data_IF_830376820591
#
_entry.id   IF_830376820591
#
_cell.length_a   1.000
_cell.length_b   1.000
_cell.length_c   1.000
_cell.angle_alpha   90.00
_cell.angle_beta   90.00
_cell.angle_gamma   90.00
#
_symmetry.space_group_name_H-M   'P 1'
#
loop_
_entity.id
_entity.type
_entity.pdbx_description
1 polymer ?
#
# COMPACT_ATOMS: atom_id res chain seq x y z
N UNK A 1 22.84 2.12 -0.32
CA UNK A 1 21.33 2.47 1.11
C UNK A 1 20.65 3.59 0.60
N UNK A 2 18.80 3.44 0.19
CA UNK A 2 18.00 4.50 0.56
C UNK A 2 18.18 4.91 2.11
N UNK A 3 18.04 6.21 2.32
CA UNK A 3 18.53 7.29 3.31
C UNK A 3 16.55 7.97 3.91
N UNK A 4 16.23 7.64 2.77
CA UNK A 4 14.52 8.56 2.87
C UNK A 4 13.76 7.54 3.30
N UNK A 5 13.53 7.63 4.02
CA UNK A 5 11.70 6.65 4.72
C UNK A 5 10.86 6.41 3.96
N UNK A 6 10.28 7.48 3.69
CA UNK A 6 9.46 7.48 2.47
C UNK A 6 9.64 7.06 1.31
N UNK A 7 10.75 7.17 0.40
CA UNK A 7 11.27 6.50 -0.73
C UNK A 7 11.49 5.17 -0.68
N UNK A 8 11.89 4.81 0.74
CA UNK A 8 12.09 3.24 0.99
C UNK A 8 11.00 2.64 1.13
N UNK A 9 9.54 2.92 1.63
CA UNK A 9 8.66 2.70 1.59
C UNK A 9 7.81 2.31 0.32
N UNK A 10 8.00 3.44 -0.31
CA UNK A 10 7.23 3.48 -2.06
C UNK A 10 7.91 2.69 -2.73
N UNK A 11 9.55 1.99 -2.61
CA UNK A 11 9.79 1.06 -3.05
C UNK A 11 9.57 -0.28 -2.72
N UNK A 12 9.49 -0.93 -1.51
CA UNK A 12 9.11 -1.66 -0.76
C UNK A 12 7.76 -1.96 -0.69
N UNK A 13 7.06 -1.02 -0.99
CA UNK A 13 5.08 -1.11 -1.48
C UNK A 13 5.04 -1.40 -3.07
N UNK A 14 6.38 -1.00 -3.67
CA UNK A 14 5.97 -0.66 -5.15
C UNK A 14 6.41 -2.15 -5.73
N UNK A 15 7.47 -3.02 -5.54
CA UNK A 15 7.99 -4.45 -5.68
C UNK A 15 6.98 -5.39 -4.84
N UNK A 16 7.16 -5.25 -3.46
CA UNK A 16 6.03 -5.86 -2.65
C UNK A 16 4.58 -6.35 -3.20
N UNK A 17 4.15 -4.79 -3.56
CA UNK A 17 2.11 -4.88 -4.08
C UNK A 17 2.40 -5.65 -5.29
N UNK A 18 3.09 -5.27 -6.61
CA UNK A 18 3.29 -5.60 -7.80
C UNK A 18 3.44 -7.40 -7.65
N UNK A 19 3.86 -7.64 -7.15
CA UNK A 19 4.29 -8.98 -6.67
C UNK A 19 3.25 -9.91 -6.14
N UNK A 20 2.57 -9.34 -5.27
CA UNK A 20 1.43 -9.90 -4.49
C UNK A 20 0.19 -9.38 -5.25
N UNK A 21 -0.44 -8.65 -6.34
CA UNK A 21 -1.03 -9.08 -7.01
C UNK A 21 -0.98 -9.57 -8.10
N UNK A 22 0.26 -9.29 -9.04
CA UNK A 22 0.32 -10.33 -9.94
C UNK A 22 0.32 -12.14 -9.36
N UNK A 23 0.46 -12.26 -8.35
CA UNK A 23 0.07 -13.62 -7.46
C UNK A 23 -1.32 -13.61 -7.55
N UNK A 24 -1.95 -13.16 -6.94
CA UNK A 24 -3.65 -12.77 -6.89
C UNK A 24 -4.30 -13.06 -8.28
N UNK A 25 -3.39 -12.35 -9.50
CA UNK A 25 -3.91 -13.05 -10.91
C UNK A 25 -3.56 -14.13 -10.99
N UNK A 26 -2.73 -14.78 -10.71
CA UNK A 26 -2.41 -15.60 -11.31
C UNK A 26 -2.53 -16.94 -10.47
N UNK A 27 -3.47 -16.84 -8.93
CA UNK A 27 -4.28 -17.44 -8.20
C UNK A 27 -6.10 -17.60 -9.38
N UNK A 28 -6.66 -16.35 -9.33
CA UNK A 28 -7.64 -16.38 -10.13
C UNK A 28 -7.86 -16.77 -11.41
N UNK A 29 -6.71 -16.93 -12.18
CA UNK A 29 -6.53 -17.66 -13.68
C UNK A 29 -6.21 -18.85 -13.85
N UNK A 30 -5.76 -19.37 -12.78
CA UNK A 30 -5.10 -20.63 -13.01
C UNK A 30 -5.81 -21.48 -11.93
N UNK A 31 -6.64 -21.64 -11.45
CA UNK A 31 -7.20 -22.89 -10.07
C UNK A 31 -6.67 -23.95 -10.07
N UNK A 32 -5.54 -24.19 -10.73
CA UNK A 32 -5.04 -25.65 -10.32
C UNK A 32 -3.69 -25.22 -9.84
N UNK A 33 -3.19 -23.70 -9.49
CA UNK A 33 -2.58 -23.35 -8.59
C UNK A 33 -2.75 -23.90 -7.13
N UNK A 34 -4.22 -23.78 -7.01
CA UNK A 34 -4.94 -23.66 -5.37
C UNK A 34 -4.78 -25.14 -5.00
N UNK A 35 -4.36 -26.06 -5.98
CA UNK A 35 -4.59 -27.10 -5.54
C UNK A 35 -3.58 -27.60 -5.33
N UNK A 36 -2.01 -27.29 -6.29
CA UNK A 36 -0.67 -27.48 -6.29
C UNK A 36 -0.38 -26.93 -4.82
N UNK A 37 -0.74 -25.79 -4.15
CA UNK A 37 -0.63 -25.29 -3.09
C UNK A 37 -1.12 -24.61 -1.54
N UNK A 38 -1.90 -25.73 -1.09
CA UNK A 38 -3.09 -25.35 -0.27
C UNK A 38 -2.91 -24.71 0.68
N UNK A 39 -1.74 -24.40 1.33
CA UNK A 39 -1.24 -23.35 2.42
C UNK A 39 -1.67 -22.11 2.06
N UNK A 40 -1.47 -22.31 0.40
CA UNK A 40 -1.98 -20.40 -0.02
C UNK A 40 -3.49 -20.18 0.20
N UNK A 41 -4.50 -21.34 0.18
CA UNK A 41 -5.78 -21.31 -0.32
C UNK A 41 -6.32 -20.42 1.70
N UNK A 42 -5.24 -20.55 2.40
CA UNK A 42 -5.75 -20.21 4.07
C UNK A 42 -5.31 -18.54 3.59
N UNK A 43 -4.90 -18.14 2.95
CA UNK A 43 -5.05 -16.82 2.12
C UNK A 43 -6.28 -16.22 1.70
N UNK A 44 -7.01 -15.32 2.32
CA UNK A 44 -8.07 -14.95 1.26
C UNK A 44 -7.65 -13.79 0.29
N UNK A 45 -8.67 -15.03 -0.80
CA UNK A 45 -8.14 -14.58 -2.22
C UNK A 45 -8.79 -13.32 -2.39
N UNK A 46 -8.16 -11.90 -3.17
CA UNK A 46 -8.31 -11.14 -3.41
C UNK A 46 -9.25 -10.50 -4.64
N UNK A 47 -10.50 -10.11 -4.72
CA UNK A 47 -11.47 -10.45 -5.38
C UNK A 47 -10.97 -9.30 -6.61
N UNK A 48 -11.09 -9.61 -7.58
CA UNK A 48 -10.27 -8.83 -9.07
C UNK A 48 -10.33 -7.58 -9.11
N UNK A 49 -11.26 -6.71 -8.77
CA UNK A 49 -11.30 -5.45 -8.31
C UNK A 49 -10.01 -4.78 -7.00
N UNK A 50 -10.11 -5.55 -6.47
CA UNK A 50 -8.87 -4.96 -5.21
C UNK A 50 -7.49 -5.28 -5.92
N UNK A 51 -7.58 -6.87 -6.39
CA UNK A 51 -6.14 -6.87 -7.26
C UNK A 51 -5.80 -5.99 -8.27
N UNK A 52 -6.95 -5.08 -8.85
CA UNK A 52 -6.33 -4.36 -9.81
C UNK A 52 -6.03 -3.32 -9.02
N UNK A 53 -6.59 -3.08 -8.07
CA UNK A 53 -6.15 -1.58 -7.16
C UNK A 53 -4.68 -1.47 -6.79
N UNK A 54 -4.45 -2.68 -6.29
CA UNK A 54 -3.10 -3.01 -5.44
C UNK A 54 -2.68 -3.21 -6.77
N UNK A 55 -2.74 -3.43 -8.37
CA UNK A 55 -1.50 -3.88 -9.13
C UNK A 55 -1.45 -2.31 -9.71
N UNK A 56 -2.43 -1.02 -10.09
CA UNK A 56 -1.75 0.13 -10.40
C UNK A 56 -1.54 0.86 -9.49
N UNK A 57 -1.56 0.71 -8.28
CA UNK A 57 -1.11 1.86 -6.94
C UNK A 57 0.29 1.47 -6.75
N UNK A 58 1.04 -0.47 -7.01
CA UNK A 58 2.47 -0.40 -7.18
C UNK A 58 3.00 -0.07 -8.22
N UNK A 59 2.48 0.24 -9.91
CA UNK A 59 3.12 0.32 -10.62
C UNK A 59 3.28 1.87 -10.49
N UNK A 60 2.52 2.70 -10.04
CA UNK A 60 2.75 4.16 -10.01
C UNK A 60 3.72 4.38 -8.64
N UNK A 61 3.67 3.86 -7.66
CA UNK A 61 4.98 3.41 -6.83
C UNK A 61 6.31 3.34 -7.31
N UNK A 62 6.23 2.34 -8.10
CA UNK A 62 7.65 1.68 -8.86
C UNK A 62 7.92 2.91 -9.64
N UNK A 63 7.09 4.09 -10.70
CA UNK A 63 7.26 4.62 -11.36
C UNK A 63 7.29 6.20 -10.76
N UNK A 64 6.76 6.64 -9.17
CA UNK A 64 7.10 7.40 -8.36
C UNK A 64 8.94 7.07 -7.79
N UNK A 65 8.89 6.04 -7.53
CA UNK A 65 10.23 5.73 -7.26
C UNK A 65 11.43 5.79 -8.34
N UNK A 66 11.46 5.43 -9.25
CA UNK A 66 12.33 5.77 -10.41
C UNK A 66 12.52 7.39 -10.75
N UNK A 67 11.19 7.86 -10.47
CA UNK A 67 10.81 9.43 -11.64
C UNK A 67 10.61 10.56 -10.78
N UNK A 68 10.25 10.30 -9.67
CA UNK A 68 9.71 11.13 -9.00
C UNK A 68 10.25 11.97 -7.56
N UNK A 69 11.50 10.75 -6.94
CA UNK A 69 12.52 10.97 -6.30
C UNK A 69 12.00 11.41 -4.80
N UNK A 70 12.59 11.92 -4.47
CA UNK A 70 11.94 12.05 -2.58
C UNK A 70 10.53 12.28 -2.10
N UNK A 71 10.67 13.78 -3.48
CA UNK A 71 9.24 14.57 -3.05
C UNK A 71 8.19 13.85 -3.57
N UNK A 72 8.13 13.30 -4.78
CA UNK A 72 7.27 12.26 -4.86
C UNK A 72 7.02 10.68 -4.51
N UNK A 73 7.89 10.20 -3.27
CA UNK A 73 8.07 9.41 -2.82
C UNK A 73 7.00 9.60 -1.66
N UNK A 74 7.68 10.76 -0.86
CA UNK A 74 6.64 11.70 0.08
C UNK A 74 5.39 11.40 -0.13
N UNK A 75 4.74 12.13 -1.29
CA UNK A 75 3.49 12.24 -1.58
C UNK A 75 2.45 11.01 -1.77
N UNK A 76 3.67 10.01 -2.07
CA UNK A 76 3.09 8.42 -2.45
C UNK A 76 2.74 8.06 -0.98
N UNK A 77 3.83 8.19 -0.14
CA UNK A 77 3.83 7.86 1.51
C UNK A 77 2.57 8.02 1.88
N UNK A 78 2.41 9.59 2.06
CA UNK A 78 1.60 10.23 2.84
C UNK A 78 0.00 9.75 2.56
N UNK A 79 -0.03 9.98 1.05
CA UNK A 79 -1.76 10.23 -0.06
C UNK A 79 -1.87 8.40 0.53
N UNK A 80 -0.89 7.67 -0.04
CA UNK A 80 -1.08 6.01 0.18
C UNK A 80 -1.29 6.13 2.22
N UNK A 81 -0.96 6.22 2.66
CA UNK A 81 -0.72 5.70 4.29
C UNK A 81 -2.42 6.60 4.48
N UNK A 82 -2.99 7.74 4.24
CA UNK A 82 -3.78 8.01 4.47
C UNK A 82 -5.28 7.49 4.11
N UNK A 83 -5.07 6.55 2.90
CA UNK A 83 -5.83 6.06 2.29
C UNK A 83 -6.19 4.92 3.00
N UNK A 84 -4.94 4.03 2.93
CA UNK A 84 -4.62 2.74 3.84
C UNK A 84 -5.26 3.00 5.22
N UNK A 85 -5.27 3.51 6.00
CA UNK A 85 -5.55 4.27 7.17
C UNK A 85 -6.92 4.57 7.23
N UNK A 86 -7.22 5.09 6.73
CA UNK A 86 -8.77 5.65 6.32
C UNK A 86 -9.66 4.46 5.84
N UNK A 87 -9.39 3.75 4.87
CA UNK A 87 -10.21 2.19 4.62
C UNK A 87 -10.37 1.12 5.49
N UNK A 88 -8.91 1.34 6.60
CA UNK A 88 -8.81 0.38 7.20
C UNK A 88 -9.85 0.41 8.74
N UNK A 89 -10.16 1.78 9.04
CA UNK A 89 -10.63 2.37 10.43
C UNK A 89 -11.81 2.44 10.09
N UNK A 90 -12.33 2.78 8.59
CA UNK A 90 -13.70 2.80 8.33
C UNK A 90 -14.30 1.43 8.27
N UNK A 91 -13.24 0.61 7.63
CA UNK A 91 -13.92 -0.68 7.00
C UNK A 91 -14.19 -1.74 8.42
N UNK A 92 -13.38 -1.37 9.82
CA UNK A 92 -13.45 -1.76 10.76
C UNK A 92 -14.62 -1.45 11.98
N UNK A 93 -14.62 0.17 11.42
CA UNK A 93 -15.79 0.48 12.24
C UNK A 93 -16.83 0.39 11.46
N UNK A 94 -17.50 0.27 10.54
CA UNK A 94 -18.26 -0.11 9.80
C UNK A 94 -19.29 -1.07 9.45
N UNK A 95 -17.91 -2.33 9.52
CA UNK A 95 -18.12 -3.25 8.79
C UNK A 95 -18.42 -3.61 7.25
N UNK A 96 -18.33 -2.23 6.28
CA UNK A 96 -17.89 -2.09 4.80
C UNK A 96 -16.95 -2.84 4.24
N UNK A 97 -17.26 -3.24 2.95
CA UNK A 97 -15.83 -3.78 2.13
C UNK A 97 -16.06 -2.84 1.49
N UNK A 98 -16.85 -1.43 0.83
CA UNK A 98 -16.84 -0.75 -0.55
C UNK A 98 -16.71 -1.03 -1.58
N UNK A 99 -16.47 -1.98 -1.77
CA UNK A 99 -16.93 -2.94 -3.02
C UNK A 99 -15.51 -3.59 -3.42
N UNK A 100 -14.55 -3.48 -2.46
CA UNK A 100 -13.38 -4.15 -2.80
C UNK A 100 -13.10 -5.29 -2.04
N UNK A 101 -14.60 -6.12 -1.97
CA UNK A 101 -14.50 -7.58 -1.40
C UNK A 101 -13.68 -7.70 0.29
N UNK A 102 -12.81 -6.34 0.82
CA UNK A 102 -12.59 -6.53 2.46
C UNK A 102 -12.97 -7.97 3.15
N UNK A 103 -11.94 -8.54 3.45
CA UNK A 103 -12.41 -9.63 4.72
C UNK A 103 -11.97 -8.72 6.15
N UNK A 104 -12.91 -9.02 7.35
CA UNK A 104 -12.27 -8.76 8.46
C UNK A 104 -10.67 -8.62 8.69
N UNK A 105 -9.86 -9.62 8.46
CA UNK A 105 -8.75 -9.58 8.20
C UNK A 105 -7.91 -8.67 7.30
N UNK A 106 -8.61 -8.08 6.46
CA UNK A 106 -7.95 -6.95 5.80
C UNK A 106 -7.65 -5.84 6.22
N UNK A 107 -8.72 -5.19 7.43
CA UNK A 107 -8.68 -3.71 8.22
C UNK A 107 -7.45 -4.00 8.53
N UNK A 108 -7.16 -4.67 9.98
CA UNK A 108 -5.43 -4.62 10.53
C UNK A 108 -4.49 -4.59 9.53
N UNK A 109 -4.60 -5.62 8.41
CA UNK A 109 -3.35 -4.96 7.40
C UNK A 109 -3.52 -3.47 6.54
N UNK A 110 -4.11 -3.04 6.32
CA UNK A 110 -4.46 -1.87 5.71
C UNK A 110 -4.25 -0.68 6.88
N UNK A 111 -4.35 -1.15 7.80
CA UNK A 111 -3.89 0.09 9.12
C UNK A 111 -2.76 0.05 9.33
N UNK A 112 -1.90 -1.26 9.20
CA UNK A 112 -0.60 -1.32 9.52
C UNK A 112 0.25 -0.94 8.43
N UNK A 113 0.00 -1.71 7.21
CA UNK A 113 0.73 -0.79 6.07
C UNK A 113 0.37 1.06 5.88
N UNK A 114 -0.86 1.38 6.13
CA UNK A 114 -1.15 2.65 6.09
C UNK A 114 -0.29 3.65 6.96
N UNK A 115 -0.27 3.28 8.31
CA UNK A 115 0.21 3.75 9.53
C UNK A 115 1.98 3.62 9.24
N UNK A 116 2.34 2.33 8.83
CA UNK A 116 3.84 2.40 8.52
C UNK A 116 4.02 3.79 7.37
N UNK A 117 3.38 3.75 5.94
CA UNK A 117 3.77 5.12 5.58
C UNK A 117 3.33 6.12 5.81
N UNK A 118 2.65 6.75 7.04
CA UNK A 118 2.42 7.84 7.41
C UNK A 118 3.87 8.00 8.29
N UNK A 119 4.30 7.08 8.68
CA UNK A 119 5.25 6.97 9.72
C UNK A 119 6.64 6.81 8.85
N UNK A 120 6.77 6.84 7.26
CA UNK A 120 7.94 6.72 6.62
C UNK A 120 8.14 8.50 5.53
N UNK A 121 6.76 8.90 6.09
CA UNK A 121 6.63 10.45 5.08
C UNK A 121 6.59 11.28 6.88
N UNK A 122 6.83 10.84 7.51
CA UNK A 122 6.66 12.14 8.78
C UNK A 122 8.41 12.41 9.17
N UNK A 123 9.25 12.07 8.65
CA UNK A 123 10.13 13.10 9.00
C UNK A 123 10.32 13.85 8.16
N UNK A 124 10.00 13.45 6.85
CA UNK A 124 9.93 14.59 5.84
C UNK A 124 8.86 15.80 5.99
N UNK A 125 8.07 15.47 6.47
CA UNK A 125 6.76 16.62 6.80
C UNK A 125 7.44 17.37 8.13
N UNK A 126 7.71 17.00 9.25
CA UNK A 126 8.61 17.37 9.95
C UNK A 126 9.71 18.43 10.05
N UNK A 127 10.60 18.04 9.21
CA UNK A 127 11.79 19.02 8.23
C UNK A 127 11.07 19.86 7.70
N UNK A 128 9.88 19.76 6.58
CA UNK A 128 9.39 21.02 6.05
C UNK A 128 8.59 21.88 6.73
N UNK A 129 8.17 20.91 8.12
CA UNK A 129 7.28 22.58 8.45
C UNK A 129 8.87 23.09 10.19
N UNK A 130 9.65 22.48 10.55
CA UNK A 130 10.45 22.92 11.65
C UNK A 130 11.68 24.15 10.96
N UNK A 131 11.88 24.06 9.23
CA UNK A 131 12.98 24.71 8.78
C UNK A 131 12.16 25.57 7.72
N UNK A 132 11.03 26.00 7.92
CA UNK A 132 9.83 27.35 7.30
C UNK A 132 10.61 28.11 8.69
N UNK A 133 11.50 29.01 7.53
CA UNK A 133 11.90 30.62 7.41
C UNK A 133 10.58 31.20 7.96
N UNK A 134 10.02 31.58 9.25
CA UNK A 134 8.75 32.61 9.04
C UNK A 134 9.25 33.70 8.66
N UNK A 135 9.25 34.44 7.57
CA UNK A 135 9.15 35.36 6.95
C UNK A 135 8.91 36.92 7.73
N UNK A 136 10.22 37.40 8.06
CA UNK A 136 9.73 38.32 8.87
C UNK A 136 9.43 39.68 8.24
#
# INVERSE_FOLDING_TARGET
MIKNPARLYTAVYGFLGLFQAILSYAFHFFPRLDQALPFLQAIPHMILVHSTLHFVTSILAIVIFFRGGERGSFWFAFGFGLFYTALGLAGWLTGQQFGLGLQPFDHPFHLFLGGLALLAAGPSLYHSITNRKVPV
#
